data_IF_737388729224
#
_entry.id   IF_737388729224
#
_cell.length_a   1.000
_cell.length_b   1.000
_cell.length_c   1.000
_cell.angle_alpha   90.00
_cell.angle_beta   90.00
_cell.angle_gamma   90.00
#
_symmetry.space_group_name_H-M   'P 1'
#
loop_
_entity.id
_entity.type
_entity.pdbx_description
1 polymer ?
#
# COMPACT_ATOMS: atom_id res chain seq x y z
N UNK A 1 27.50 35.87 -76.29
CA UNK A 1 28.32 36.50 -76.01
C UNK A 1 27.88 36.63 -74.32
N UNK A 2 29.36 36.10 -73.47
CA UNK A 2 29.85 36.57 -73.02
C UNK A 2 29.03 37.04 -71.71
N UNK A 3 28.97 36.92 -70.69
CA UNK A 3 30.53 36.35 -69.91
C UNK A 3 30.48 36.78 -68.66
N UNK A 4 31.27 36.50 -67.28
CA UNK A 4 31.70 36.41 -66.18
C UNK A 4 31.33 35.95 -64.58
N UNK A 5 32.23 35.28 -64.36
CA UNK A 5 32.13 34.58 -62.72
C UNK A 5 32.23 35.85 -61.65
N UNK A 6 31.41 35.58 -61.11
CA UNK A 6 32.24 35.89 -59.71
C UNK A 6 31.84 35.17 -58.27
N UNK A 7 32.95 34.02 -57.93
CA UNK A 7 32.72 33.25 -56.48
C UNK A 7 32.31 33.90 -55.74
N UNK A 8 31.32 33.45 -54.70
CA UNK A 8 31.32 33.98 -53.09
C UNK A 8 30.96 32.61 -52.76
N UNK A 9 31.60 32.51 -51.63
CA UNK A 9 32.42 31.10 -50.98
C UNK A 9 30.68 30.88 -49.55
N UNK A 10 30.48 30.29 -49.51
CA UNK A 10 29.65 29.43 -48.66
C UNK A 10 29.94 29.32 -47.30
N UNK A 11 30.20 29.77 -45.98
CA UNK A 11 30.56 29.56 -44.53
C UNK A 11 29.36 28.50 -44.49
N UNK A 12 29.90 27.14 -43.60
CA UNK A 12 29.27 26.47 -43.33
C UNK A 12 28.41 26.16 -42.25
N UNK A 13 27.14 25.78 -42.11
CA UNK A 13 26.42 25.85 -41.33
C UNK A 13 26.76 24.59 -40.02
N UNK A 14 27.65 24.29 -39.52
CA UNK A 14 28.23 23.23 -39.09
C UNK A 14 28.74 23.59 -37.68
N UNK A 15 29.10 24.41 -37.26
CA UNK A 15 29.69 25.43 -35.83
C UNK A 15 28.98 25.66 -34.75
N UNK A 16 27.86 25.99 -35.24
CA UNK A 16 26.68 26.71 -34.56
C UNK A 16 25.71 25.38 -33.78
N UNK A 17 25.68 23.90 -34.16
CA UNK A 17 24.91 23.09 -33.34
C UNK A 17 25.80 22.36 -32.25
N UNK A 18 27.24 22.43 -32.44
CA UNK A 18 27.79 22.27 -31.35
C UNK A 18 27.72 22.39 -30.47
N UNK A 19 27.76 24.03 -30.09
CA UNK A 19 27.73 24.72 -28.94
C UNK A 19 26.46 24.75 -27.94
N UNK A 20 25.28 23.97 -28.76
CA UNK A 20 24.03 24.27 -27.98
C UNK A 20 23.93 23.06 -27.22
N UNK A 21 24.26 21.80 -27.98
CA UNK A 21 24.53 20.48 -27.17
C UNK A 21 25.49 20.13 -25.91
N UNK A 22 26.40 21.17 -26.34
CA UNK A 22 27.32 21.44 -24.65
C UNK A 22 26.73 22.00 -23.79
N UNK A 23 25.72 23.08 -23.75
CA UNK A 23 25.46 24.24 -22.87
C UNK A 23 24.11 22.99 -22.57
N UNK A 24 23.33 22.74 -22.87
CA UNK A 24 22.31 21.82 -22.30
C UNK A 24 22.48 20.48 -21.52
N UNK A 25 23.69 19.64 -22.35
CA UNK A 25 24.44 18.64 -21.33
C UNK A 25 25.11 19.11 -19.82
N UNK A 26 25.46 20.80 -19.88
CA UNK A 26 26.16 20.97 -18.42
C UNK A 26 25.02 21.82 -17.48
N UNK A 27 23.64 22.37 -18.12
CA UNK A 27 22.74 22.77 -17.22
C UNK A 27 21.90 21.28 -16.97
N UNK A 28 21.97 20.01 -17.33
CA UNK A 28 21.36 19.10 -16.52
C UNK A 28 22.17 18.35 -15.55
N UNK A 29 23.30 18.58 -15.29
CA UNK A 29 24.25 18.38 -14.32
C UNK A 29 24.43 19.34 -13.27
N UNK A 30 23.85 20.07 -13.15
CA UNK A 30 23.91 21.40 -12.63
C UNK A 30 22.74 21.63 -11.44
N UNK A 31 21.71 20.77 -11.61
CA UNK A 31 20.16 20.82 -10.71
C UNK A 31 20.53 19.90 -9.09
N UNK A 32 21.21 18.60 -9.35
CA UNK A 32 21.72 18.24 -7.82
C UNK A 32 22.10 19.18 -6.95
N UNK A 33 20.97 20.22 -6.31
CA UNK A 33 21.59 20.87 -5.55
C UNK A 33 21.42 19.76 -4.10
N UNK A 34 22.52 20.03 -3.36
CA UNK A 34 23.00 19.29 -2.21
C UNK A 34 21.55 19.68 -1.08
N UNK A 35 20.96 18.94 -0.87
CA UNK A 35 20.09 18.33 -0.56
C UNK A 35 20.28 18.03 1.12
N UNK A 36 20.21 18.95 2.14
CA UNK A 36 21.16 17.95 3.36
C UNK A 36 20.71 16.95 3.71
N UNK A 37 21.67 16.18 4.26
CA UNK A 37 21.50 14.73 4.41
C UNK A 37 20.63 14.61 5.77
N UNK A 38 19.25 14.17 5.52
CA UNK A 38 18.24 13.89 7.02
C UNK A 38 18.74 12.65 7.13
N UNK A 39 18.75 12.48 8.82
CA UNK A 39 18.44 11.81 10.00
C UNK A 39 17.12 12.04 10.11
N UNK A 40 16.51 10.60 9.37
CA UNK A 40 14.99 10.04 9.38
C UNK A 40 14.89 8.82 10.66
N UNK A 41 14.09 9.16 11.73
CA UNK A 41 13.97 7.96 12.42
C UNK A 41 12.28 7.29 12.07
N UNK A 42 11.64 6.10 11.39
CA UNK A 42 11.25 5.38 11.70
C UNK A 42 10.26 4.30 12.38
N UNK A 43 9.06 4.64 12.99
CA UNK A 43 8.75 4.34 13.99
C UNK A 43 7.34 4.02 14.26
N UNK A 44 6.56 3.04 14.50
CA UNK A 44 7.50 1.64 14.96
C UNK A 44 7.98 0.87 13.99
N UNK A 45 9.19 0.36 13.98
CA UNK A 45 9.74 -0.38 12.49
C UNK A 45 9.44 -1.82 12.99
N UNK A 46 9.40 -2.53 11.55
CA UNK A 46 8.81 -3.76 11.41
C UNK A 46 9.77 -3.98 10.64
N UNK A 47 10.77 -5.08 10.56
CA UNK A 47 11.91 -5.67 9.90
C UNK A 47 11.25 -6.65 8.59
N UNK A 48 10.03 -7.01 8.78
CA UNK A 48 9.43 -7.69 7.88
C UNK A 48 8.27 -7.32 7.33
N UNK A 49 8.31 -5.67 6.78
CA UNK A 49 7.58 -4.92 6.68
C UNK A 49 7.70 -3.74 5.54
N UNK A 50 7.15 -4.80 4.05
CA UNK A 50 7.62 -4.32 2.94
C UNK A 50 7.72 -2.67 2.90
N UNK A 51 6.64 -2.42 2.70
CA UNK A 51 6.04 -0.77 2.66
C UNK A 51 7.72 -0.06 3.30
N UNK A 52 7.96 -0.35 5.21
CA UNK A 52 8.66 0.34 5.74
C UNK A 52 9.93 0.07 4.86
N UNK A 53 10.56 -1.01 5.12
CA UNK A 53 11.73 -1.80 4.08
C UNK A 53 12.37 -0.78 2.88
N UNK A 54 11.42 -0.95 1.80
CA UNK A 54 11.36 -0.03 0.58
C UNK A 54 11.79 1.42 0.31
N UNK A 55 10.79 1.82 1.58
CA UNK A 55 10.67 3.79 1.79
C UNK A 55 12.48 3.87 2.47
N UNK A 56 12.77 2.81 3.40
CA UNK A 56 13.81 3.19 3.46
C UNK A 56 14.97 3.01 3.03
N UNK A 57 14.88 1.70 2.33
CA UNK A 57 16.21 2.00 1.33
C UNK A 57 15.99 2.91 -0.11
N UNK A 58 14.76 3.69 -0.90
CA UNK A 58 15.27 4.50 -1.03
C UNK A 58 15.42 5.91 -0.67
N UNK A 59 15.28 6.11 0.48
CA UNK A 59 15.81 7.05 1.03
C UNK A 59 17.36 7.09 1.76
N UNK A 60 17.62 6.02 1.74
CA UNK A 60 19.30 5.68 1.98
C UNK A 60 19.61 5.87 0.72
N UNK A 61 19.43 5.42 -0.44
CA UNK A 61 19.80 5.36 -1.73
C UNK A 61 19.86 7.17 -2.07
N UNK A 62 19.11 7.71 -2.05
CA UNK A 62 19.60 9.36 -1.86
C UNK A 62 20.17 9.94 -1.06
N UNK A 63 20.90 9.21 -0.04
CA UNK A 63 21.68 9.73 0.67
C UNK A 63 21.37 10.18 2.20
N UNK A 64 20.13 9.95 2.62
CA UNK A 64 19.67 10.12 3.75
C UNK A 64 19.77 8.80 4.73
N UNK A 65 20.06 9.28 6.34
CA UNK A 65 20.25 8.12 7.58
C UNK A 65 19.12 7.85 7.92
N UNK A 66 18.60 6.48 7.62
CA UNK A 66 17.04 5.96 8.44
C UNK A 66 17.18 5.19 9.20
N UNK A 67 17.27 5.48 10.60
CA UNK A 67 16.71 4.13 11.77
C UNK A 67 16.02 3.84 11.84
N UNK A 68 15.01 2.62 12.01
CA UNK A 68 14.05 2.19 12.04
C UNK A 68 14.12 2.01 14.16
N UNK A 69 13.00 2.26 14.89
CA UNK A 69 12.53 2.22 16.03
C UNK A 69 11.90 1.12 16.33
N UNK A 70 12.06 0.00 17.25
CA UNK A 70 10.98 -0.81 18.03
C UNK A 70 9.80 0.10 18.70
N UNK A 71 8.53 -0.52 18.96
CA UNK A 71 7.54 0.37 19.70
C UNK A 71 7.80 0.55 21.28
N UNK A 72 9.40 0.93 21.66
CA UNK A 72 9.88 1.26 23.00
C UNK A 72 8.86 2.57 23.43
N UNK A 73 8.02 2.88 24.07
CA UNK A 73 7.72 4.25 24.39
C UNK A 73 9.14 4.73 25.49
N UNK A 74 9.18 4.06 26.49
CA UNK A 74 10.29 4.54 27.34
C UNK A 74 11.65 5.37 26.49
N UNK A 75 11.77 5.08 25.64
CA UNK A 75 13.33 5.63 25.07
C UNK A 75 13.18 6.55 23.79
N UNK A 76 11.78 7.02 23.41
CA UNK A 76 11.81 7.25 21.63
C UNK A 76 12.53 8.56 21.86
N UNK A 77 11.86 9.54 23.23
CA UNK A 77 12.76 11.27 23.01
C UNK A 77 14.49 10.85 23.26
N UNK A 78 15.33 9.99 23.80
CA UNK A 78 16.19 9.83 24.00
C UNK A 78 16.96 9.06 22.12
N UNK A 79 15.89 8.12 21.90
CA UNK A 79 16.27 7.64 20.46
C UNK A 79 16.21 8.80 19.26
N UNK A 80 15.67 9.98 19.42
CA UNK A 80 15.79 11.14 18.68
C UNK A 80 16.84 11.45 19.08
N UNK A 81 16.68 12.55 20.22
CA UNK A 81 18.15 13.07 20.63
C UNK A 81 19.67 12.60 20.09
N UNK A 82 19.92 11.06 20.72
CA UNK A 82 20.98 10.49 20.37
C UNK A 82 21.26 10.34 19.08
N UNK A 83 20.11 10.31 17.83
CA UNK A 83 20.63 9.90 16.30
C UNK A 83 20.75 11.80 15.74
N UNK A 84 19.92 12.68 16.30
CA UNK A 84 20.13 13.98 16.16
C UNK A 84 19.06 13.82 14.99
N UNK A 85 17.73 13.23 15.37
CA UNK A 85 17.07 13.21 14.20
C UNK A 85 16.60 14.79 13.96
N UNK A 86 16.54 14.70 12.38
CA UNK A 86 16.00 15.74 11.44
C UNK A 86 13.92 15.29 11.13
N UNK A 87 14.00 14.33 11.07
CA UNK A 87 12.49 13.69 10.94
C UNK A 87 11.93 12.64 11.99
N UNK A 88 10.98 12.48 12.63
CA UNK A 88 10.54 11.37 13.02
C UNK A 88 9.28 11.15 12.02
N UNK A 89 9.00 9.74 11.79
CA UNK A 89 8.05 9.31 10.86
C UNK A 89 7.41 8.40 11.59
N UNK A 90 6.09 8.56 12.36
CA UNK A 90 5.20 7.60 13.04
C UNK A 90 4.56 6.94 11.72
N UNK A 91 4.03 5.30 11.94
CA UNK A 91 3.14 4.60 11.44
C UNK A 91 1.99 4.15 12.60
N UNK A 92 2.36 2.83 12.51
CA UNK A 92 0.56 2.31 13.26
C UNK A 92 0.70 2.69 14.41
N UNK A 93 0.28 3.50 15.54
CA UNK A 93 0.47 4.50 16.87
C UNK A 93 0.10 2.79 18.02
N UNK A 94 -0.71 2.41 17.53
CA UNK A 94 -1.54 1.35 18.24
C UNK A 94 -0.56 0.54 19.39
N UNK A 95 0.69 0.10 18.79
CA UNK A 95 1.43 -0.85 19.31
C UNK A 95 2.43 0.10 19.85
N UNK A 96 2.52 1.33 20.24
CA UNK A 96 3.30 2.28 21.33
C UNK A 96 2.90 1.74 22.91
N UNK A 97 0.91 1.47 22.99
CA UNK A 97 0.41 1.94 23.92
C UNK A 97 -0.70 0.22 24.00
N UNK A 98 -0.84 0.24 22.88
CA UNK A 98 -2.18 -1.20 23.09
C UNK A 98 -1.79 -2.50 23.37
N UNK A 99 -0.44 -3.07 22.91
CA UNK A 99 -0.23 -3.82 23.65
C UNK A 99 -0.20 -5.10 24.59
N UNK A 100 -0.40 -4.00 25.90
CA UNK A 100 -0.34 -4.01 27.15
C UNK A 100 -1.61 -4.78 27.40
N UNK A 101 -1.27 -5.81 28.42
CA UNK A 101 -2.72 -6.56 29.31
C UNK A 101 -3.44 -5.73 30.40
N UNK A 102 -2.77 -4.81 30.81
CA UNK A 102 -3.57 -4.03 31.37
C UNK A 102 -4.06 -2.40 30.66
N UNK A 103 -5.19 -2.12 31.47
CA UNK A 103 -5.39 -0.71 30.69
C UNK A 103 -5.20 0.40 31.25
N UNK A 104 -4.39 0.34 32.48
CA UNK A 104 -3.78 0.94 33.28
C UNK A 104 -2.56 1.75 32.74
N UNK A 105 -1.67 0.16 32.72
CA UNK A 105 -0.68 0.57 31.76
C UNK A 105 -0.43 1.22 30.18
N UNK A 106 -1.43 0.50 29.82
CA UNK A 106 -1.73 1.64 28.28
C UNK A 106 -2.19 2.93 28.43
N UNK A 107 -2.62 3.26 29.68
CA UNK A 107 -2.96 4.81 29.41
C UNK A 107 -1.86 5.19 30.31
N UNK A 108 -0.98 4.42 30.80
CA UNK A 108 0.62 5.36 31.41
C UNK A 108 1.54 5.51 29.84
N UNK A 109 1.41 4.32 29.44
CA UNK A 109 2.49 4.43 28.25
C UNK A 109 1.93 5.44 27.14
N UNK A 110 0.40 5.25 26.92
CA UNK A 110 -0.22 6.35 26.14
C UNK A 110 0.52 7.95 26.66
N UNK A 111 0.10 8.20 27.79
CA UNK A 111 0.19 9.55 28.53
C UNK A 111 2.05 9.81 28.35
N UNK A 112 2.78 8.59 28.43
CA UNK A 112 4.61 9.34 28.24
C UNK A 112 4.47 9.21 26.57
N UNK A 113 3.92 8.70 25.65
CA UNK A 113 4.18 8.38 24.41
C UNK A 113 3.59 10.01 24.30
N UNK A 114 2.28 10.79 24.20
CA UNK A 114 1.93 12.20 24.27
C UNK A 114 3.30 12.92 24.97
N UNK A 115 3.52 12.77 26.04
CA UNK A 115 4.25 14.15 26.32
C UNK A 115 5.26 13.69 25.72
N UNK A 116 6.12 13.22 25.07
CA UNK A 116 7.13 12.92 24.23
C UNK A 116 7.50 13.65 22.98
N UNK A 117 6.07 13.20 22.46
CA UNK A 117 5.49 13.97 21.19
C UNK A 117 5.63 15.56 21.27
N UNK A 118 4.97 15.60 22.72
CA UNK A 118 4.39 17.27 22.90
C UNK A 118 5.96 17.68 23.05
N UNK A 119 7.08 17.61 23.88
CA UNK A 119 8.56 18.13 23.88
C UNK A 119 9.05 17.96 22.37
N UNK A 120 8.62 17.14 21.60
CA UNK A 120 9.28 16.95 20.53
C UNK A 120 9.09 17.95 19.27
N UNK A 121 7.55 18.22 19.76
CA UNK A 121 7.09 19.08 18.58
C UNK A 121 7.17 20.77 18.63
N UNK A 122 7.90 20.82 20.01
CA UNK A 122 8.97 22.32 20.36
C UNK A 122 10.49 22.26 20.29
N UNK A 123 10.62 21.25 19.38
CA UNK A 123 12.10 20.68 18.69
C UNK A 123 12.20 20.84 17.58
N UNK A 124 13.45 21.22 16.98
CA UNK A 124 13.75 21.01 15.37
C UNK A 124 13.73 19.74 14.65
N UNK A 125 12.81 18.93 15.58
CA UNK A 125 12.36 17.43 14.72
C UNK A 125 10.95 17.84 14.09
N UNK A 126 11.01 17.51 13.01
CA UNK A 126 9.34 17.54 12.07
C UNK A 126 9.25 15.99 12.08
N UNK A 127 7.39 16.30 13.01
CA UNK A 127 6.89 14.90 13.06
C UNK A 127 5.99 14.67 12.03
N UNK A 128 6.49 13.49 11.48
CA UNK A 128 5.30 13.04 10.21
C UNK A 128 4.85 12.17 10.90
N UNK A 129 3.27 11.98 10.79
CA UNK A 129 2.82 10.39 11.02
C UNK A 129 1.67 10.00 9.97
N UNK A 130 2.31 8.79 8.63
CA UNK A 130 1.50 8.16 7.94
C UNK A 130 0.35 7.34 8.43
N UNK A 131 -1.41 7.42 7.75
CA UNK A 131 -1.74 7.42 8.51
C UNK A 131 -2.50 6.16 8.00
N UNK A 132 -2.63 4.72 8.24
CA UNK A 132 -2.62 3.67 7.65
C UNK A 132 -4.28 2.91 7.54
N UNK A 133 -4.38 3.39 9.21
CA UNK A 133 -5.84 3.03 9.97
C UNK A 133 -6.52 3.99 10.57
N UNK A 134 -7.90 4.06 10.59
CA UNK A 134 -8.43 4.76 11.52
C UNK A 134 -8.66 4.45 12.80
N UNK A 135 -8.76 2.90 12.91
CA UNK A 135 -8.83 2.62 14.24
C UNK A 135 -7.97 1.12 14.35
N UNK A 136 -7.75 0.54 15.36
CA UNK A 136 -7.16 -0.89 15.29
C UNK A 136 -7.81 -1.55 15.25
N UNK A 137 -7.21 -2.86 14.36
CA UNK A 137 -7.76 -3.60 14.09
C UNK A 137 -8.12 -5.10 15.13
N UNK A 138 -7.19 -4.99 15.96
CA UNK A 138 -7.71 -5.73 17.23
C UNK A 138 -8.84 -5.29 18.03
N UNK A 139 -9.29 -4.19 17.92
CA UNK A 139 -10.79 -3.75 18.72
C UNK A 139 -9.83 -3.29 20.31
N UNK A 140 -8.86 -3.83 20.64
CA UNK A 140 -8.61 -3.73 21.86
C UNK A 140 -8.93 -2.15 22.77
N UNK A 141 -9.14 -1.87 23.32
CA UNK A 141 -9.36 -0.28 23.87
C UNK A 141 -10.11 0.80 22.86
N UNK A 142 -10.72 0.61 22.35
CA UNK A 142 -11.44 1.14 21.06
C UNK A 142 -11.13 2.87 21.79
N UNK A 143 -11.95 3.64 22.83
CA UNK A 143 -11.80 4.46 23.51
C UNK A 143 -10.36 5.26 23.69
N UNK A 144 -9.26 4.30 23.88
CA UNK A 144 -7.73 4.93 24.05
C UNK A 144 -7.43 4.77 22.83
N UNK A 145 -7.56 4.31 21.76
CA UNK A 145 -6.63 4.25 20.06
C UNK A 145 -7.58 5.39 19.45
N UNK A 146 -9.00 5.77 19.89
CA UNK A 146 -9.47 6.91 19.45
C UNK A 146 -8.78 8.31 20.07
N UNK A 147 -8.80 8.21 21.58
CA UNK A 147 -7.68 9.31 22.11
C UNK A 147 -6.64 9.93 21.24
N UNK A 148 -6.17 8.60 21.68
CA UNK A 148 -4.79 8.68 20.82
C UNK A 148 -4.36 9.23 19.39
N UNK A 149 -4.78 8.38 18.95
CA UNK A 149 -4.95 8.60 17.54
C UNK A 149 -5.34 10.81 16.97
N UNK A 150 -6.33 10.97 18.13
CA UNK A 150 -6.89 12.70 17.90
C UNK A 150 -5.62 13.16 18.27
N UNK A 151 -5.19 12.88 19.63
CA UNK A 151 -4.11 13.96 20.37
C UNK A 151 -3.27 13.92 19.27
N UNK A 152 -2.65 12.40 18.72
CA UNK A 152 -1.28 12.62 17.66
C UNK A 152 -1.65 13.44 16.58
N UNK A 153 -2.71 13.46 15.53
CA UNK A 153 -3.45 14.35 14.52
C UNK A 153 -2.55 15.49 14.94
N UNK A 154 -3.01 16.00 16.22
CA UNK A 154 -3.09 17.74 16.56
C UNK A 154 -1.51 18.22 17.00
N UNK A 155 -0.87 16.86 17.24
CA UNK A 155 0.42 17.24 17.65
C UNK A 155 1.63 17.26 16.45
N UNK A 156 1.47 16.45 15.72
CA UNK A 156 2.20 16.19 14.54
C UNK A 156 2.50 17.53 13.49
N UNK A 157 3.37 17.73 12.56
CA UNK A 157 3.29 18.75 12.01
C UNK A 157 2.49 18.44 10.69
N UNK A 158 2.97 17.20 10.05
CA UNK A 158 2.38 16.33 9.20
C UNK A 158 1.70 15.51 8.86
N UNK A 159 0.42 14.98 8.27
CA UNK A 159 0.10 13.89 8.12
C UNK A 159 0.49 13.34 6.31
N UNK A 160 0.26 12.07 6.52
CA UNK A 160 0.57 11.49 5.38
C UNK A 160 -0.59 10.34 4.97
N UNK A 161 -1.50 10.33 3.86
CA UNK A 161 -2.69 9.76 3.73
C UNK A 161 -2.28 9.40 2.25
N UNK A 162 -2.94 7.97 1.85
CA UNK A 162 -2.52 7.28 0.49
C UNK A 162 -4.11 7.46 -0.36
N UNK A 163 -5.01 8.30 -0.28
CA UNK A 163 -6.07 8.61 -1.12
C UNK A 163 -6.78 9.98 -0.61
N UNK A 164 -7.68 10.65 -1.78
CA UNK A 164 -8.25 12.12 -1.63
C UNK A 164 -9.43 11.39 -0.06
N UNK A 165 -10.38 10.66 -0.70
CA UNK A 165 -10.80 9.90 0.36
C UNK A 165 -10.60 9.76 1.70
N UNK A 166 -9.21 9.08 2.40
CA UNK A 166 -8.89 8.69 3.13
C UNK A 166 -8.04 10.11 3.90
N UNK A 167 -8.28 11.36 3.05
CA UNK A 167 -8.38 12.71 3.61
C UNK A 167 -9.17 13.07 4.18
N UNK A 168 -9.95 13.51 3.69
CA UNK A 168 -11.54 13.50 3.86
C UNK A 168 -11.94 12.98 5.59
N UNK A 169 -11.94 11.96 5.49
CA UNK A 169 -12.10 10.91 6.40
C UNK A 169 -11.22 11.01 7.61
N UNK A 170 -10.03 10.94 7.55
CA UNK A 170 -8.78 11.76 8.77
C UNK A 170 -9.29 13.18 9.20
N UNK A 171 -9.67 14.26 8.47
CA UNK A 171 -9.69 15.62 8.62
C UNK A 171 -11.27 15.57 9.29
N UNK A 172 -11.90 15.20 9.11
CA UNK A 172 -13.30 15.06 9.96
C UNK A 172 -13.06 13.75 11.21
N UNK A 173 -12.69 12.98 11.31
CA UNK A 173 -12.39 12.23 12.43
C UNK A 173 -11.58 12.66 13.46
N UNK A 174 -10.76 13.20 12.80
CA UNK A 174 -9.84 14.15 13.82
C UNK A 174 -9.95 15.78 13.41
N UNK A 175 -11.28 16.29 13.21
CA UNK A 175 -11.81 17.44 13.11
C UNK A 175 -10.56 18.38 13.29
N UNK A 176 -9.72 18.22 11.76
CA UNK A 176 -8.76 18.99 11.51
C UNK A 176 -9.29 20.12 10.45
N UNK A 177 -9.00 21.19 11.16
CA UNK A 177 -9.68 22.39 10.31
C UNK A 177 -8.16 22.55 9.50
N UNK A 178 -7.06 22.88 9.31
CA UNK A 178 -6.11 22.82 8.81
C UNK A 178 -5.47 21.66 7.88
N UNK A 179 -6.20 21.12 6.51
CA UNK A 179 -6.09 20.16 5.96
C UNK A 179 -4.67 20.65 4.71
N UNK A 180 -4.35 22.02 5.10
CA UNK A 180 -3.35 21.87 4.31
C UNK A 180 -1.65 21.12 5.16
N UNK A 181 -2.13 20.20 6.05
CA UNK A 181 -1.13 19.44 6.79
C UNK A 181 -1.09 18.09 6.47
N UNK A 182 -2.05 18.04 5.72
CA UNK A 182 -2.48 16.45 5.41
C UNK A 182 -1.98 16.17 4.06
N UNK A 183 -1.00 15.67 3.54
CA UNK A 183 -0.41 15.34 2.49
C UNK A 183 -0.89 14.24 1.78
N UNK A 184 -1.68 13.63 0.77
CA UNK A 184 -2.18 12.89 0.11
C UNK A 184 -0.99 12.12 -1.18
N UNK A 185 -0.36 11.05 -0.91
CA UNK A 185 0.85 10.30 -1.43
C UNK A 185 0.45 8.70 -1.66
N UNK A 186 0.34 8.54 -3.01
CA UNK A 186 -0.26 7.23 -3.04
C UNK A 186 0.68 6.37 -2.98
N UNK A 187 0.04 4.69 -2.32
CA UNK A 187 0.68 3.55 -2.25
C UNK A 187 1.11 3.03 -2.94
N UNK A 188 3.11 3.12 -3.13
CA UNK A 188 3.60 2.81 -3.78
C UNK A 188 3.36 1.25 -4.50
N UNK A 189 3.68 0.98 -5.44
CA UNK A 189 3.93 -0.21 -6.20
C UNK A 189 4.52 -1.70 -5.51
N UNK A 190 4.58 -2.69 -5.90
CA UNK A 190 5.19 -3.60 -5.32
C UNK A 190 5.65 -4.49 -6.85
N UNK A 191 5.61 -4.07 -7.70
CA UNK A 191 6.55 -3.85 -9.33
C UNK A 191 7.90 -4.63 -8.92
N UNK A 192 8.09 -6.23 -8.87
CA UNK A 192 9.49 -6.38 -9.30
C UNK A 192 10.13 -6.44 -7.43
N UNK A 193 9.16 -6.61 -6.52
CA UNK A 193 9.72 -6.87 -4.71
C UNK A 193 9.69 -7.99 -4.66
N UNK A 194 8.66 -8.70 -5.64
CA UNK A 194 8.46 -10.19 -5.21
C UNK A 194 8.85 -10.85 -6.37
N UNK A 195 9.29 -12.18 -6.54
CA UNK A 195 9.46 -12.98 -7.26
C UNK A 195 8.41 -13.48 -8.43
N UNK A 196 8.34 -13.52 -9.79
CA UNK A 196 7.09 -13.63 -10.23
C UNK A 196 7.55 -14.36 -11.26
N UNK A 197 8.08 -15.47 -11.33
CA UNK A 197 8.64 -16.14 -12.55
C UNK A 197 7.68 -17.50 -12.53
N UNK A 198 7.01 -18.05 -11.53
CA UNK A 198 6.26 -19.24 -11.69
C UNK A 198 5.50 -19.04 -12.84
N UNK A 199 5.07 -19.74 -13.89
CA UNK A 199 3.88 -19.95 -14.61
C UNK A 199 2.27 -20.44 -14.06
N UNK A 200 1.03 -20.00 -14.48
CA UNK A 200 -0.16 -19.93 -14.50
C UNK A 200 -0.16 -21.62 -13.90
N UNK A 201 0.13 -22.07 -14.64
CA UNK A 201 -0.16 -23.82 -15.10
C UNK A 201 1.09 -24.73 -13.84
N UNK A 202 1.46 -24.14 -13.59
CA UNK A 202 3.02 -24.72 -12.42
C UNK A 202 1.88 -24.47 -11.29
N UNK A 203 1.95 -23.00 -10.77
CA UNK A 203 0.90 -22.20 -9.49
C UNK A 203 0.01 -23.15 -9.47
N UNK A 204 -1.01 -23.08 -10.31
CA UNK A 204 -1.99 -24.60 -10.07
C UNK A 204 -1.86 -25.74 -9.83
N UNK A 205 -0.87 -26.43 -10.09
CA UNK A 205 -0.35 -27.48 -10.22
C UNK A 205 -0.22 -27.78 -8.59
N UNK A 206 0.94 -26.95 -8.31
CA UNK A 206 1.09 -26.41 -6.61
C UNK A 206 0.26 -26.27 -5.03
N UNK A 207 -0.71 -25.89 -6.30
CA UNK A 207 -2.11 -25.65 -5.15
C UNK A 207 -2.85 -26.36 -5.49
N UNK A 208 -3.12 -27.80 -6.26
CA UNK A 208 -3.73 -28.87 -6.73
C UNK A 208 -5.13 -28.04 -7.11
N UNK A 209 -5.23 -27.28 -8.21
CA UNK A 209 -5.96 -26.52 -9.13
C UNK A 209 -5.99 -27.22 -10.54
N UNK A 210 -7.55 -27.12 -10.68
CA UNK A 210 -7.16 -27.06 -12.07
C UNK A 210 -6.94 -26.45 -12.99
N UNK A 211 -6.09 -27.08 -14.51
CA UNK A 211 -5.61 -26.17 -15.17
C UNK A 211 -6.80 -25.39 -15.67
N UNK A 212 -7.61 -26.18 -16.33
CA UNK A 212 -9.08 -25.10 -16.37
C UNK A 212 -9.94 -24.41 -15.38
N UNK A 213 -10.70 -23.79 -15.83
CA UNK A 213 -11.85 -22.80 -15.36
C UNK A 213 -11.15 -21.64 -14.11
N UNK A 214 -12.46 -20.32 -13.84
CA UNK A 214 -11.83 -19.71 -13.11
C UNK A 214 -11.58 -19.63 -11.85
N UNK A 215 -10.43 -19.20 -11.00
CA UNK A 215 -9.76 -18.89 -9.95
C UNK A 215 -10.15 -18.01 -9.65
N UNK A 216 -10.40 -17.67 -8.12
CA UNK A 216 -11.01 -16.57 -7.56
C UNK A 216 -10.04 -16.71 -6.54
N UNK A 217 -9.32 -15.39 -5.79
CA UNK A 217 -8.38 -15.67 -5.00
C UNK A 217 -8.86 -14.77 -3.72
N UNK A 218 -9.09 -14.98 -2.55
CA UNK A 218 -8.52 -14.08 -1.31
C UNK A 218 -6.97 -14.65 -0.99
N UNK A 219 -6.21 -13.35 -0.60
CA UNK A 219 -4.91 -13.51 0.03
C UNK A 219 -4.58 -12.31 1.17
N UNK A 220 -4.13 -12.95 1.63
CA UNK A 220 -3.80 -11.82 3.11
C UNK A 220 -4.18 -12.48 4.88
N UNK A 221 -4.05 -12.00 5.71
CA UNK A 221 -5.14 -12.11 7.19
C UNK A 221 -6.37 -11.80 7.04
N UNK A 222 -6.85 -12.70 7.60
CA UNK A 222 -7.69 -13.48 6.93
C UNK A 222 -8.62 -12.75 8.60
N UNK A 223 -9.95 -11.87 8.69
CA UNK A 223 -10.43 -11.45 9.88
C UNK A 223 -11.70 -10.34 9.61
N UNK A 224 -12.28 -10.28 10.70
CA UNK A 224 -14.21 -10.39 10.43
C UNK A 224 -14.40 -9.13 9.31
N UNK A 225 -13.34 -8.14 9.52
CA UNK A 225 -13.26 -6.75 8.87
C UNK A 225 -13.19 -6.94 7.23
N UNK A 226 -12.41 -7.79 6.87
CA UNK A 226 -11.84 -8.36 5.59
C UNK A 226 -13.12 -8.69 4.60
N UNK A 227 -14.35 -9.13 5.40
CA UNK A 227 -15.53 -9.95 4.65
C UNK A 227 -14.92 -11.36 4.03
N UNK A 228 -14.39 -12.29 4.33
CA UNK A 228 -14.22 -13.49 3.95
C UNK A 228 -15.16 -14.09 3.79
N UNK A 229 -16.57 -14.51 5.22
CA UNK A 229 -16.89 -14.77 5.30
C UNK A 229 -18.53 -14.67 4.56
N UNK A 230 -18.51 -13.22 3.61
CA UNK A 230 -19.28 -12.84 3.00
C UNK A 230 -19.12 -13.32 1.35
N UNK A 231 -17.73 -13.42 1.57
CA UNK A 231 -17.32 -13.80 0.36
C UNK A 231 -17.57 -15.45 0.02
N UNK A 232 -17.66 -16.25 0.83
CA UNK A 232 -17.90 -17.36 1.14
C UNK A 232 -19.26 -17.91 0.75
N UNK A 233 -20.15 -17.22 1.14
CA UNK A 233 -21.66 -16.71 1.01
C UNK A 233 -22.04 -16.51 -0.29
N UNK A 234 -21.62 -15.38 -0.67
CA UNK A 234 -21.77 -15.23 -1.81
C UNK A 234 -21.43 -16.30 -2.98
N UNK A 235 -20.06 -16.59 -2.85
CA UNK A 235 -19.75 -17.68 -3.39
C UNK A 235 -20.27 -18.83 -3.74
N UNK A 236 -20.72 -19.62 -2.69
CA UNK A 236 -21.93 -20.84 -2.48
C UNK A 236 -23.59 -20.47 -3.24
N UNK A 237 -23.60 -18.76 -3.78
CA UNK A 237 -24.76 -18.56 -4.22
C UNK A 237 -24.47 -18.52 -5.66
N UNK A 238 -23.35 -18.39 -6.03
CA UNK A 238 -22.96 -18.39 -7.52
C UNK A 238 -23.28 -19.80 -8.19
N UNK A 239 -23.18 -20.86 -7.94
CA UNK A 239 -23.65 -22.05 -8.50
C UNK A 239 -22.80 -22.60 -9.82
N UNK A 240 -21.70 -22.02 -9.54
CA UNK A 240 -20.80 -22.36 -10.97
C UNK A 240 -19.54 -23.78 -10.75
N UNK A 241 -20.34 -24.49 -11.50
CA UNK A 241 -19.40 -26.04 -11.62
C UNK A 241 -17.83 -25.73 -12.58
N UNK A 242 -17.41 -24.95 -12.66
CA UNK A 242 -16.18 -24.45 -13.32
C UNK A 242 -15.34 -23.12 -12.67
N UNK A 243 -15.79 -22.71 -11.50
CA UNK A 243 -14.98 -21.83 -10.78
C UNK A 243 -14.76 -22.10 -9.65
N UNK A 244 -13.37 -21.96 -8.98
CA UNK A 244 -12.70 -22.20 -7.88
C UNK A 244 -12.66 -20.92 -7.08
N UNK A 245 -12.54 -20.98 -5.56
CA UNK A 245 -12.54 -20.35 -4.87
C UNK A 245 -11.37 -20.39 -3.67
N UNK A 246 -9.93 -19.46 -3.87
CA UNK A 246 -8.95 -20.25 -2.65
C UNK A 246 -8.96 -18.96 -1.81
N UNK A 247 -9.15 -19.37 -0.79
CA UNK A 247 -8.79 -18.51 0.51
C UNK A 247 -7.54 -19.11 0.87
N UNK A 248 -6.43 -18.05 1.11
CA UNK A 248 -5.25 -18.28 1.59
C UNK A 248 -4.84 -16.78 2.96
N UNK A 249 -3.91 -17.72 4.02
CA UNK A 249 -3.84 -16.85 4.79
C UNK A 249 -3.69 -17.35 6.26
N UNK A 250 -2.59 -16.65 7.09
CA UNK A 250 -3.55 -16.18 8.47
C UNK A 250 -4.60 -16.16 8.84
N UNK A 251 -5.42 -16.53 9.73
CA UNK A 251 -6.87 -16.56 10.15
C UNK A 251 -6.32 -15.82 11.67
N UNK A 252 -7.50 -15.25 12.51
CA UNK A 252 -7.17 -14.61 13.45
C UNK A 252 -8.44 -15.18 14.06
N UNK A 253 -9.56 -15.45 14.08
CA UNK A 253 -10.69 -15.65 15.03
C UNK A 253 -10.79 -17.79 14.40
N UNK A 254 -11.13 -18.05 15.73
CA UNK A 254 -11.08 -19.61 15.70
C UNK A 254 -12.93 -20.04 14.62
N UNK A 255 -13.75 -19.32 15.22
CA UNK A 255 -15.21 -19.42 14.78
C UNK A 255 -15.23 -19.63 12.94
N UNK A 256 -14.55 -18.23 12.25
CA UNK A 256 -14.04 -18.29 11.04
C UNK A 256 -13.38 -19.33 10.36
N UNK A 257 -12.32 -19.60 11.33
CA UNK A 257 -11.16 -21.05 10.88
C UNK A 257 -12.13 -22.25 10.33
N UNK A 258 -13.37 -22.51 11.40
CA UNK A 258 -14.12 -23.88 11.54
C UNK A 258 -14.79 -23.40 10.26
N UNK A 259 -15.27 -22.63 10.19
CA UNK A 259 -15.91 -22.01 8.93
C UNK A 259 -15.72 -22.79 7.89
N UNK A 260 -14.33 -21.96 7.34
CA UNK A 260 -13.69 -22.25 5.97
C UNK A 260 -13.22 -23.45 5.74
N UNK A 261 -12.85 -23.98 6.68
CA UNK A 261 -12.20 -25.52 6.84
C UNK A 261 -13.70 -26.25 6.65
N UNK A 262 -14.94 -26.38 7.24
CA UNK A 262 -16.00 -26.72 6.77
C UNK A 262 -16.62 -26.66 5.32
N UNK A 263 -16.40 -25.33 5.07
CA UNK A 263 -16.58 -24.83 3.46
C UNK A 263 -15.59 -26.04 2.29
N UNK A 264 -14.61 -25.70 2.88
CA UNK A 264 -13.36 -26.62 2.36
C UNK A 264 -13.81 -28.64 2.00
N UNK A 265 -14.05 -28.84 3.20
CA UNK A 265 -14.68 -30.02 3.06
C UNK A 265 -15.49 -30.66 2.37
N UNK A 266 -16.64 -29.69 2.36
CA UNK A 266 -17.52 -29.97 1.84
C UNK A 266 -18.26 -29.72 0.22
N UNK A 267 -17.28 -28.74 -0.08
CA UNK A 267 -17.23 -28.19 -1.50
C UNK A 267 -15.97 -28.84 -2.23
N UNK A 268 -15.38 -29.01 -3.12
CA UNK A 268 -14.54 -29.30 -3.57
C UNK A 268 -13.71 -28.20 -4.63
N UNK A 269 -14.53 -27.27 -4.74
CA UNK A 269 -14.62 -25.73 -5.74
C UNK A 269 -13.73 -24.57 -4.45
N UNK A 270 -13.89 -25.14 -3.20
CA UNK A 270 -13.35 -24.22 -2.26
C UNK A 270 -12.11 -24.51 -1.88
N UNK A 271 -10.79 -24.06 -1.99
CA UNK A 271 -9.49 -24.00 -1.11
C UNK A 271 -9.59 -23.40 -0.04
N UNK A 272 -9.57 -23.70 1.10
CA UNK A 272 -9.06 -22.95 2.51
C UNK A 272 -7.20 -23.66 2.95
N UNK A 273 -6.29 -22.57 2.67
CA UNK A 273 -5.05 -22.66 2.64
C UNK A 273 -4.28 -21.42 3.88
N UNK A 274 -4.77 -22.57 5.04
CA UNK A 274 -4.64 -21.03 5.91
C UNK A 274 -2.80 -21.09 6.39
N UNK A 275 -2.49 -20.34 7.29
CA UNK A 275 -1.24 -19.86 7.61
C UNK A 275 -0.27 -18.52 6.91
N UNK A 276 0.60 -18.56 7.56
CA UNK A 276 1.64 -17.56 6.92
C UNK A 276 2.33 -17.56 5.41
N UNK A 277 2.30 -16.80 4.61
CA UNK A 277 2.21 -16.98 2.93
C UNK A 277 3.37 -16.56 2.81
N UNK A 278 4.89 -17.12 2.71
CA UNK A 278 6.01 -16.71 2.49
C UNK A 278 6.05 -15.84 1.71
N UNK A 279 6.95 -14.23 1.02
CA UNK A 279 6.68 -13.47 0.09
C UNK A 279 7.41 -14.27 -1.02
N UNK A 280 8.45 -15.07 -0.80
CA UNK A 280 8.69 -16.04 -1.71
C UNK A 280 7.54 -17.07 -2.91
N UNK A 281 6.23 -17.31 -2.01
CA UNK A 281 5.17 -18.20 -2.25
C UNK A 281 4.35 -17.11 -3.04
N UNK A 282 3.89 -15.86 -2.46
CA UNK A 282 3.32 -15.27 -2.97
C UNK A 282 3.00 -15.30 -5.07
N UNK A 283 4.07 -15.24 -5.31
CA UNK A 283 3.77 -15.52 -6.81
C UNK A 283 3.02 -16.97 -6.80
N UNK A 284 2.95 -17.99 -6.30
CA UNK A 284 1.72 -19.28 -6.54
C UNK A 284 0.87 -18.63 -6.37
N UNK A 285 0.39 -18.09 -5.73
CA UNK A 285 -1.04 -17.72 -5.26
C UNK A 285 -1.85 -16.71 -6.03
N UNK A 286 -0.67 -15.62 -6.53
CA UNK A 286 -1.24 -14.48 -7.30
C UNK A 286 -1.33 -15.48 -8.96
N UNK A 287 -0.22 -16.38 -9.43
CA UNK A 287 -0.04 -16.54 -10.34
C UNK A 287 -1.22 -17.54 -10.83
N UNK A 288 -1.89 -18.87 -9.72
CA UNK A 288 -2.47 -19.50 -10.16
C UNK A 288 -4.29 -18.33 -10.26
N UNK A 289 -4.67 -17.73 -9.77
CA UNK A 289 -5.52 -16.74 -9.96
C UNK A 289 -5.87 -16.05 -11.30
N UNK A 290 -7.30 -15.75 -11.66
CA UNK A 290 -7.28 -14.96 -12.47
C UNK A 290 -7.85 -13.94 -11.87
N UNK A 291 -8.59 -14.13 -11.11
CA UNK A 291 -9.02 -12.25 -10.39
C UNK A 291 -8.95 -12.51 -8.64
N UNK A 292 -8.00 -11.35 -8.29
CA UNK A 292 -8.06 -11.31 -7.13
C UNK A 292 -9.52 -10.70 -6.17
N UNK A 293 -10.09 -11.12 -5.19
CA UNK A 293 -11.34 -10.73 -4.30
C UNK A 293 -11.25 -10.11 -3.29
N UNK A 294 -11.41 -8.72 -2.84
CA UNK A 294 -11.33 -8.05 -1.75
C UNK A 294 -12.84 -7.69 -1.56
N UNK A 295 -13.29 -8.14 -0.56
CA UNK A 295 -14.84 -8.44 0.30
C UNK A 295 -14.96 -7.48 1.69
N UNK A 296 -14.33 -6.35 1.52
CA UNK A 296 -13.71 -5.77 2.23
C UNK A 296 -14.98 -4.18 3.15
N UNK A 297 -15.25 -4.71 4.47
CA UNK A 297 -16.15 -4.20 4.77
C UNK A 297 -15.98 -2.62 5.35
N UNK A 298 -14.63 -3.35 6.18
CA UNK A 298 -13.91 -1.43 6.73
C UNK A 298 -12.45 -1.66 6.07
N UNK A 299 -11.96 -0.11 5.81
CA UNK A 299 -10.71 -0.21 5.22
C UNK A 299 -10.34 1.09 4.77
N UNK A 300 -8.80 1.69 5.24
CA UNK A 300 -8.65 3.31 5.00
C UNK A 300 -7.81 3.60 3.85
N UNK A 301 -6.99 2.13 3.51
CA UNK A 301 -5.92 2.01 2.71
C UNK A 301 -6.01 0.77 2.22
N UNK A 302 -5.39 -0.08 1.23
CA UNK A 302 -5.33 -1.50 1.00
C UNK A 302 -3.91 -1.80 0.23
N UNK A 303 -2.47 -1.80 0.91
CA UNK A 303 -1.38 -2.58 0.37
C UNK A 303 -1.50 -4.10 -0.57
N UNK A 304 -2.97 -4.51 -0.47
CA UNK A 304 -3.11 -5.60 -1.12
C UNK A 304 -3.58 -5.62 -2.32
N UNK A 305 -4.65 -4.29 -2.61
CA UNK A 305 -5.56 -4.04 -3.73
C UNK A 305 -3.80 -3.89 -4.73
N UNK A 306 -2.88 -2.93 -4.19
CA UNK A 306 -1.65 -2.77 -4.94
C UNK A 306 -1.19 -3.74 -5.31
N UNK A 307 -0.93 -4.86 -4.39
CA UNK A 307 -0.46 -5.90 -4.74
C UNK A 307 -0.95 -6.68 -5.91
N UNK A 308 -1.95 -6.79 -5.61
CA UNK A 308 -2.54 -7.58 -7.31
C UNK A 308 -2.27 -7.17 -8.26
N UNK A 309 -2.94 -5.26 -8.31
CA UNK A 309 -2.43 -4.26 -9.59
C UNK A 309 -1.06 -4.76 -10.16
N UNK A 310 0.10 -4.66 -8.79
CA UNK A 310 1.58 -4.66 -9.34
C UNK A 310 2.17 -6.76 -10.08
N UNK A 311 0.65 -7.08 -9.33
CA UNK A 311 1.40 -8.66 -10.27
C UNK A 311 0.09 -8.57 -11.64
N UNK A 312 -0.42 -7.83 -11.97
CA UNK A 312 -1.53 -7.84 -13.32
C UNK A 312 -2.56 -8.62 -13.12
N UNK A 313 -3.37 -8.09 -12.08
CA UNK A 313 -4.58 -9.38 -11.65
C UNK A 313 -5.41 -8.31 -11.81
N UNK A 314 -7.01 -9.05 -12.23
CA UNK A 314 -8.13 -8.36 -12.73
C UNK A 314 -8.62 -8.17 -11.02
N UNK A 315 -9.58 -7.50 -10.74
CA UNK A 315 -9.61 -7.63 -9.28
C UNK A 315 -11.31 -7.40 -8.64
N UNK A 316 -11.83 -8.03 -7.69
CA UNK A 316 -13.42 -7.70 -7.49
C UNK A 316 -13.30 -7.28 -6.17
N UNK A 317 -13.81 -5.61 -6.18
CA UNK A 317 -13.33 -5.16 -4.74
C UNK A 317 -14.73 -4.13 -4.84
N UNK A 318 -14.69 -3.60 -3.69
CA UNK A 318 -16.30 -2.52 -3.16
C UNK A 318 -15.87 -1.17 -3.87
N UNK A 319 -16.92 -0.48 -4.39
CA UNK A 319 -16.48 1.21 -5.23
C UNK A 319 -17.01 2.02 -4.15
N UNK A 320 -15.45 1.84 -3.03
CA UNK A 320 -15.38 2.62 -1.88
C UNK A 320 -13.93 3.05 -1.56
N UNK A 321 -13.82 4.06 -1.01
CA UNK A 321 -12.88 4.44 -0.49
C UNK A 321 -11.61 5.13 -1.14
N UNK A 322 -10.34 4.77 -0.42
CA UNK A 322 -8.83 4.32 -1.63
C UNK A 322 -8.86 3.15 -2.43
N UNK A 323 -9.59 2.27 -2.54
CA UNK A 323 -10.07 1.31 -3.39
C UNK A 323 -10.79 1.88 -4.59
N UNK A 324 -12.11 2.55 -4.21
CA UNK A 324 -12.52 2.84 -5.52
C UNK A 324 -11.75 4.18 -6.24
N UNK A 325 -10.66 5.00 -5.91
CA UNK A 325 -9.79 6.09 -6.46
C UNK A 325 -8.97 4.98 -7.12
N UNK A 326 -8.32 3.86 -6.73
CA UNK A 326 -7.05 3.29 -7.25
C UNK A 326 -7.40 1.80 -8.61
N UNK A 327 -8.40 1.45 -8.16
CA UNK A 327 -9.16 0.92 -9.57
C UNK A 327 -10.48 1.12 -9.39
N UNK A 328 -10.40 1.21 -11.14
CA UNK A 328 -11.81 1.50 -12.48
C UNK A 328 -12.48 0.55 -12.43
N UNK A 329 -13.79 0.46 -13.62
CA UNK A 329 -14.42 -0.13 -14.59
C UNK A 329 -13.23 -1.17 -15.44
N UNK A 330 -12.41 -0.57 -15.16
CA UNK A 330 -11.40 -1.31 -16.94
C UNK A 330 -10.69 -2.74 -16.26
N UNK A 331 -10.45 -2.56 -15.09
CA UNK A 331 -9.25 -3.13 -14.30
C UNK A 331 -10.54 -4.01 -13.23
N UNK A 332 -11.43 -3.93 -12.90
CA UNK A 332 -12.03 -4.31 -12.02
C UNK A 332 -13.37 -4.59 -12.18
N UNK A 333 -14.02 -5.66 -11.66
CA UNK A 333 -15.16 -5.47 -11.05
C UNK A 333 -16.19 -5.24 -9.98
N UNK A 334 -16.07 -3.81 -9.71
CA UNK A 334 -16.70 -2.88 -8.45
C UNK A 334 -18.04 -2.80 -8.43
N UNK A 335 -17.85 -3.02 -7.09
CA UNK A 335 -19.52 -3.55 -6.42
C UNK A 335 -19.62 -2.18 -5.53
N UNK A 336 -21.43 -2.14 -5.03
CA UNK A 336 -21.40 -1.36 -3.92
C UNK A 336 -21.96 -2.15 -2.51
N UNK A 337 -21.25 -1.78 -1.77
CA UNK A 337 -21.22 -2.86 -0.40
C UNK A 337 -22.41 -2.67 -0.19
N UNK A 338 -23.55 -1.42 -0.24
CA UNK A 338 -24.56 -1.40 0.85
C UNK A 338 -25.23 -2.10 -0.27
N UNK A 339 -25.50 -2.55 -1.34
CA UNK A 339 -26.58 -3.24 -2.26
C UNK A 339 -26.22 -5.17 -1.24
N UNK A 340 -27.05 -5.61 -1.21
CA UNK A 340 -26.91 -7.26 -0.62
C UNK A 340 -26.13 -8.30 -1.09
N UNK A 341 -26.39 -8.24 -2.20
CA UNK A 341 -25.75 -8.84 -3.77
C UNK A 341 -25.43 -8.44 -4.43
N UNK A 342 -24.07 -7.33 -3.69
CA UNK A 342 -23.98 -6.03 -5.02
C UNK A 342 -22.24 -7.47 -5.18
N UNK A 343 -21.63 -7.98 -4.36
CA UNK A 343 -20.54 -9.04 -4.29
C UNK A 343 -20.93 -10.21 -5.24
N UNK A 344 -22.24 -10.77 -5.07
CA UNK A 344 -22.45 -11.61 -5.84
C UNK A 344 -22.80 -11.36 -7.28
N UNK A 345 -23.19 -10.33 -7.80
CA UNK A 345 -23.25 -9.71 -8.67
C UNK A 345 -21.99 -9.38 -9.53
N UNK A 346 -21.10 -8.75 -8.82
CA UNK A 346 -19.75 -8.68 -9.29
C UNK A 346 -19.01 -10.05 -9.53
N UNK A 347 -19.07 -11.24 -8.86
CA UNK A 347 -18.88 -12.46 -8.87
C UNK A 347 -19.39 -13.01 -10.32
N UNK A 348 -20.33 -12.35 -10.52
CA UNK A 348 -21.52 -13.08 -12.04
C UNK A 348 -20.62 -12.61 -12.75
N UNK A 349 -20.49 -10.81 -12.74
CA UNK A 349 -19.48 -10.59 -13.90
C UNK A 349 -18.21 -10.75 -13.85
N UNK A 350 -17.80 -11.15 -13.18
CA UNK A 350 -16.13 -11.70 -13.47
C UNK A 350 -16.30 -13.07 -14.15
N UNK A 351 -17.18 -13.80 -14.18
CA UNK A 351 -17.20 -15.25 -14.74
C UNK A 351 -16.75 -14.91 -16.54
N UNK A 352 -15.46 -14.07 -16.78
CA UNK A 352 -15.43 -13.76 -18.48
C UNK A 352 -13.95 -14.56 -18.53
N UNK A 353 -13.49 -14.63 -19.79
CA UNK A 353 -13.24 -15.27 -20.81
C UNK A 353 -11.44 -15.25 -19.57
N UNK A 354 -10.49 -15.91 -19.74
CA UNK A 354 -9.47 -15.42 -19.35
C UNK A 354 -8.50 -14.86 -19.67
N UNK A 355 -8.59 -14.51 -21.54
CA UNK A 355 -8.13 -13.35 -21.76
C UNK A 355 -8.60 -11.99 -21.66
N UNK A 356 -9.75 -11.98 -21.22
CA UNK A 356 -10.50 -10.35 -20.72
C UNK A 356 -9.72 -10.59 -19.93
N UNK A 357 -10.30 -11.31 -18.51
CA UNK A 357 -9.05 -11.02 -17.26
C UNK A 357 -7.86 -10.57 -17.29
N UNK A 358 -6.97 -10.94 -18.06
CA UNK A 358 -5.49 -10.72 -18.44
C UNK A 358 -5.21 -9.05 -19.24
N UNK A 359 -6.62 -8.89 -19.62
CA UNK A 359 -6.15 -7.78 -20.15
C UNK A 359 -6.66 -6.95 -19.12
N UNK A 360 -7.56 -7.11 -18.10
CA UNK A 360 -8.28 -5.59 -17.03
C UNK A 360 -6.89 -5.72 -16.18
N UNK A 361 -5.99 -7.15 -16.00
CA UNK A 361 -4.96 -7.42 -15.11
C UNK A 361 -4.03 -6.44 -15.84
N UNK A 362 -3.57 -6.08 -17.31
CA UNK A 362 -2.66 -5.75 -17.58
C UNK A 362 -2.95 -3.79 -17.35
N UNK A 363 -4.12 -3.47 -17.65
CA UNK A 363 -4.67 -2.48 -17.19
C UNK A 363 -4.25 -2.14 -15.63
N UNK A 364 -4.66 -2.74 -14.50
CA UNK A 364 -4.26 -2.65 -13.11
C UNK A 364 -2.79 -2.42 -13.26
N UNK A 365 -1.64 -2.75 -14.07
CA UNK A 365 -0.47 -3.22 -13.94
C UNK A 365 0.06 -1.80 -14.34
N UNK A 366 -0.48 -1.39 -15.76
CA UNK A 366 0.10 -0.11 -16.11
C UNK A 366 -0.53 0.70 -15.00
N UNK A 367 -0.90 1.09 -14.83
CA UNK A 367 -1.78 2.16 -13.44
C UNK A 367 -0.88 1.84 -12.28
N UNK A 368 -0.82 1.12 -11.85
CA UNK A 368 0.45 0.55 -10.62
C UNK A 368 1.57 0.88 -11.14
N UNK A 369 2.17 0.71 -12.14
CA UNK A 369 3.51 1.47 -12.67
C UNK A 369 3.95 2.98 -12.90
N UNK A 370 3.11 3.59 -12.33
CA UNK A 370 3.04 5.00 -12.27
C UNK A 370 3.66 5.10 -10.90
N UNK A 371 2.73 4.60 -9.98
CA UNK A 371 3.59 4.41 -8.32
C UNK A 371 4.95 3.72 -7.99
N UNK A 372 6.28 4.57 -8.67
CA UNK A 372 7.11 4.16 -8.29
C UNK A 372 7.49 4.31 -6.79
N UNK A 373 8.49 3.81 -6.23
CA UNK A 373 8.92 3.98 -5.32
C UNK A 373 10.09 5.05 -4.78
N UNK A 374 10.64 5.42 -5.96
CA UNK A 374 11.24 7.04 -6.35
C UNK A 374 10.37 7.88 -6.04
N UNK A 375 9.52 8.02 -6.89
CA UNK A 375 8.51 9.03 -6.93
C UNK A 375 7.55 9.45 -5.35
N UNK A 376 7.76 8.58 -4.95
CA UNK A 376 6.90 8.35 -3.69
C UNK A 376 7.55 8.66 -2.48
N UNK A 377 8.84 8.33 -2.80
CA UNK A 377 9.90 8.94 -1.96
C UNK A 377 10.14 10.12 -2.10
N UNK A 378 10.59 10.81 -3.16
CA UNK A 378 10.30 12.40 -3.56
C UNK A 378 9.58 13.12 -2.90
N UNK A 379 8.20 12.79 -3.05
CA UNK A 379 6.79 13.54 -2.50
C UNK A 379 7.19 13.36 -0.55
N UNK A 380 7.28 11.78 -0.69
CA UNK A 380 7.79 11.95 1.25
C UNK A 380 9.10 12.78 1.53
N UNK A 381 10.11 13.24 0.88
CA UNK A 381 10.76 13.86 1.50
C UNK A 381 10.93 15.48 1.43
N UNK A 382 9.51 15.82 0.05
CA UNK A 382 8.52 17.32 0.06
C UNK A 382 7.90 17.12 1.88
N UNK A 383 7.26 16.24 1.82
CA UNK A 383 6.79 16.49 2.84
C UNK A 383 7.77 16.29 4.35
N UNK A 384 8.49 15.80 4.39
CA UNK A 384 9.71 15.87 5.48
C UNK A 384 10.12 17.67 5.15
N UNK A 385 10.11 18.15 4.24
CA UNK A 385 10.86 19.86 4.53
C UNK A 385 9.83 20.87 4.98
#
# INVERSE_FOLDING_TARGET
MLGAFTKNKSLTQTDQEGAAENSLGQNIQASNQYQDSLNVIIAPWYTDNPYQQKLADQLTQKGHKVTGVSCSTSSLLKTVNNNQADVLHLHWLHHFFLEEESGFRAVLKLSLFIVQLFILRFSKVNIVWTIHNLKNHQNKYLLLDNIASFLVAHIVHKLIVHSETAKTEVAQKFCLTNQQRIHVLPHANYIGSYPNTTTRQDARRSLNLPESGLVLLFLGTIHPYKGVADLLQAFKKLNSTNTYLVIAGKVKDQGLADELTTAAKNDAHVRYLPGFIPDEQLQIYMNAANTIVFPYREFLTSGAVILAMSFGKACIAPRRGHIGEVLDDVGAFLYDPDLPDGLLQALHASMQPPEQLDKMGQHNYQVASHWTWDMITEKTLAVYQ
#
